data_IF_877252678190
#
_entry.id   IF_877252678190
#
_cell.length_a   1.000
_cell.length_b   1.000
_cell.length_c   1.000
_cell.angle_alpha   90.00
_cell.angle_beta   90.00
_cell.angle_gamma   90.00
#
_symmetry.space_group_name_H-M   'P 1'
#
loop_
_entity.id
_entity.type
_entity.pdbx_description
1 polymer ?
#
# COMPACT_ATOMS: atom_id res chain seq x y z
N UNK A 1 -10.52 6.14 -27.69
CA UNK A 1 -11.80 6.23 -27.06
C UNK A 1 -13.04 5.62 -27.75
N UNK A 2 -13.90 5.29 -27.22
CA UNK A 2 -15.34 4.88 -28.05
C UNK A 2 -15.98 6.03 -27.90
N UNK A 3 -17.02 6.64 -28.67
CA UNK A 3 -17.57 7.85 -28.21
C UNK A 3 -17.30 9.28 -27.10
N UNK A 4 -15.89 9.39 -27.00
CA UNK A 4 -15.24 10.80 -26.24
C UNK A 4 -15.10 9.80 -25.30
N UNK A 5 -15.46 8.54 -24.38
CA UNK A 5 -15.33 8.16 -23.54
C UNK A 5 -13.75 6.82 -23.11
N UNK A 6 -13.22 6.26 -22.30
CA UNK A 6 -12.01 5.88 -22.37
C UNK A 6 -12.79 4.22 -22.11
N UNK A 7 -11.86 3.94 -23.04
CA UNK A 7 -12.13 2.41 -23.52
C UNK A 7 -11.82 1.44 -22.17
N UNK A 8 -10.24 1.93 -21.35
CA UNK A 8 -10.09 1.18 -20.27
C UNK A 8 -9.06 2.15 -19.36
N UNK A 9 -8.82 2.01 -17.87
CA UNK A 9 -7.90 2.37 -17.44
C UNK A 9 -6.77 1.82 -16.72
N UNK A 10 -5.11 1.34 -16.68
CA UNK A 10 -4.62 0.79 -16.62
C UNK A 10 -3.42 1.30 -15.51
N UNK A 11 -3.16 0.74 -13.94
CA UNK A 11 -2.23 1.34 -13.19
C UNK A 11 -1.69 -0.06 -12.52
N UNK A 12 -0.29 0.49 -12.75
CA UNK A 12 0.31 -0.59 -11.94
C UNK A 12 1.41 -0.19 -11.02
N UNK A 13 1.65 -0.84 -9.54
CA UNK A 13 2.77 -0.51 -8.58
C UNK A 13 4.15 -1.13 -9.16
N UNK A 14 4.92 0.00 -8.76
CA UNK A 14 6.45 -0.34 -9.01
C UNK A 14 6.96 -1.29 -8.16
N UNK A 15 7.50 -2.54 -9.14
CA UNK A 15 8.14 -3.38 -7.37
C UNK A 15 10.10 -2.82 -6.79
N UNK A 16 10.45 -3.33 -5.92
CA UNK A 16 11.88 -2.70 -5.54
C UNK A 16 12.92 -2.51 -6.13
N UNK A 17 12.55 -3.44 -7.31
CA UNK A 17 13.66 -3.20 -7.95
C UNK A 17 13.43 -1.66 -9.43
N UNK A 18 12.47 -1.79 -9.48
CA UNK A 18 12.00 -0.58 -10.52
C UNK A 18 11.71 0.68 -9.76
N UNK A 19 11.40 0.48 -8.74
CA UNK A 19 11.70 2.06 -7.16
C UNK A 19 12.88 2.72 -7.84
N UNK A 20 13.81 2.05 -7.63
CA UNK A 20 15.56 2.38 -8.29
C UNK A 20 15.97 3.13 -9.54
N UNK A 21 14.55 3.24 -10.69
CA UNK A 21 14.80 3.42 -11.69
C UNK A 21 15.06 5.01 -11.28
N UNK A 22 15.27 5.75 -12.44
CA UNK A 22 15.47 6.86 -12.41
C UNK A 22 13.95 7.33 -13.22
N UNK A 23 13.38 8.36 -13.04
CA UNK A 23 12.16 9.28 -13.44
C UNK A 23 12.03 8.78 -14.51
N UNK A 24 12.65 9.19 -15.73
CA UNK A 24 12.74 8.87 -17.14
C UNK A 24 12.34 7.37 -17.56
N UNK A 25 12.98 6.91 -16.75
CA UNK A 25 12.97 4.95 -16.68
C UNK A 25 11.52 4.93 -16.30
N UNK A 26 10.92 5.33 -15.40
CA UNK A 26 9.58 4.89 -14.53
C UNK A 26 8.83 5.40 -15.63
N UNK A 27 8.72 6.67 -16.08
CA UNK A 27 7.67 7.33 -17.55
C UNK A 27 8.04 6.22 -18.45
N UNK A 28 9.24 5.53 -18.75
CA UNK A 28 9.20 4.66 -20.19
C UNK A 28 8.69 3.16 -19.62
N UNK A 29 9.02 2.96 -18.56
CA UNK A 29 8.15 1.74 -18.21
C UNK A 29 6.67 1.42 -17.88
N UNK A 30 6.22 2.65 -17.73
CA UNK A 30 4.59 2.85 -17.99
C UNK A 30 3.89 2.55 -19.23
N UNK A 31 4.49 3.69 -19.84
CA UNK A 31 4.07 3.07 -21.98
C UNK A 31 4.55 1.51 -21.65
N UNK A 32 5.57 1.10 -21.82
CA UNK A 32 5.74 -0.17 -22.01
C UNK A 32 4.86 -1.39 -21.48
N UNK A 33 4.26 -1.17 -20.49
CA UNK A 33 3.56 -1.94 -19.60
C UNK A 33 1.80 -1.85 -20.18
N UNK A 34 1.48 -0.68 -20.47
CA UNK A 34 -0.26 -0.25 -20.77
C UNK A 34 0.38 -0.94 -22.24
N UNK A 35 1.21 -0.69 -22.92
CA UNK A 35 1.12 -2.01 -24.43
C UNK A 35 1.36 -3.02 -24.07
N UNK A 36 2.29 -3.43 -23.33
CA UNK A 36 1.94 -5.27 -23.09
C UNK A 36 0.53 -5.36 -22.47
N UNK A 37 0.10 -4.66 -21.71
CA UNK A 37 -1.31 -5.29 -21.43
C UNK A 37 -2.46 -4.91 -22.53
N UNK A 38 -2.49 -3.71 -23.13
CA UNK A 38 -3.67 -3.70 -24.29
C UNK A 38 -3.12 -4.02 -25.36
N UNK A 39 -2.27 -4.90 -25.74
CA UNK A 39 -1.75 -5.46 -26.77
C UNK A 39 -2.60 -6.29 -27.74
N UNK A 40 -3.43 -6.80 -27.21
CA UNK A 40 -4.61 -7.36 -27.98
C UNK A 40 -5.27 -6.42 -28.69
N UNK A 41 -5.39 -5.07 -28.28
CA UNK A 41 -6.18 -3.95 -28.57
C UNK A 41 -5.31 -2.74 -29.66
N UNK A 42 -3.93 -2.91 -29.43
CA UNK A 42 -3.08 -2.05 -30.26
C UNK A 42 -2.64 -2.54 -31.23
N UNK A 43 -2.27 -4.06 -31.47
CA UNK A 43 -1.56 -4.57 -32.54
C UNK A 43 -1.90 -4.45 -33.80
N UNK A 44 -1.35 -4.00 -34.70
CA UNK A 44 -1.72 -3.98 -36.03
C UNK A 44 -2.65 -2.59 -36.09
N UNK A 45 -2.80 -2.10 -34.94
CA UNK A 45 -3.54 -0.72 -35.53
C UNK A 45 -2.65 1.10 -34.97
N UNK A 46 -2.57 1.54 -35.73
CA UNK A 46 -2.23 3.28 -35.76
C UNK A 46 -2.69 3.96 -35.11
N UNK A 47 -2.07 4.31 -33.91
CA UNK A 47 -2.52 5.13 -32.71
C UNK A 47 -1.62 6.45 -31.97
N UNK A 48 -2.19 6.92 -30.68
CA UNK A 48 -1.10 7.70 -30.69
C UNK A 48 -0.76 7.26 -29.18
N UNK A 49 -0.14 7.57 -28.68
CA UNK A 49 0.91 7.69 -26.90
C UNK A 49 1.01 8.60 -26.75
N UNK A 50 0.20 9.70 -25.86
CA UNK A 50 0.22 10.60 -25.12
C UNK A 50 0.67 10.69 -23.68
N UNK A 51 1.72 11.45 -23.65
CA UNK A 51 3.06 11.74 -22.27
C UNK A 51 3.58 13.13 -21.56
N UNK A 52 3.47 13.13 -20.79
CA UNK A 52 3.87 14.58 -20.30
C UNK A 52 5.49 14.64 -19.65
N UNK A 53 5.81 13.04 -20.71
CA UNK A 53 7.82 13.21 -20.37
C UNK A 53 7.83 13.58 -22.22
N UNK A 54 8.52 14.30 -22.23
CA UNK A 54 9.54 14.75 -23.47
C UNK A 54 10.61 13.72 -23.64
N UNK A 55 11.11 13.00 -22.30
CA UNK A 55 12.28 12.25 -22.58
C UNK A 55 12.01 11.04 -23.18
N UNK A 56 11.07 10.60 -22.89
CA UNK A 56 10.25 9.32 -23.55
C UNK A 56 9.97 9.49 -25.14
N UNK A 57 10.23 10.51 -25.79
CA UNK A 57 10.35 11.03 -27.28
C UNK A 57 11.63 10.60 -27.66
N UNK A 58 12.55 11.17 -26.84
CA UNK A 58 13.56 10.94 -27.27
C UNK A 58 14.45 9.53 -27.49
N UNK A 59 13.81 8.68 -26.36
CA UNK A 59 14.02 7.18 -26.41
C UNK A 59 14.39 6.37 -27.76
N UNK A 60 13.32 6.73 -28.55
CA UNK A 60 13.22 5.61 -30.02
C UNK A 60 13.84 6.25 -30.80
N UNK A 61 14.53 7.09 -30.57
CA UNK A 61 15.77 7.56 -31.72
C UNK A 61 17.13 7.22 -31.15
N UNK A 62 17.41 6.76 -29.50
CA UNK A 62 18.66 6.58 -29.06
C UNK A 62 19.65 5.63 -29.51
N UNK A 63 20.65 5.64 -30.19
CA UNK A 63 22.02 4.76 -30.11
C UNK A 63 22.57 3.47 -29.34
N UNK A 64 22.35 4.35 -28.20
CA UNK A 64 23.01 3.80 -27.07
C UNK A 64 22.19 3.26 -25.84
N UNK A 65 21.58 2.05 -26.05
CA UNK A 65 20.67 1.69 -25.18
C UNK A 65 21.68 0.45 -23.87
N UNK A 66 21.09 0.32 -22.76
CA UNK A 66 20.92 -0.76 -21.62
C UNK A 66 20.42 -1.39 -22.62
N UNK A 67 21.11 -3.67 -21.80
CA UNK A 67 19.74 -4.55 -22.26
C UNK A 67 18.57 -4.45 -21.80
N UNK A 68 18.57 -3.36 -20.62
CA UNK A 68 17.18 -3.56 -20.29
C UNK A 68 16.14 -2.20 -21.43
N UNK A 69 17.24 -1.44 -21.75
CA UNK A 69 16.16 -0.31 -23.04
C UNK A 69 15.85 -1.29 -23.94
N UNK A 70 17.40 -1.67 -24.51
CA UNK A 70 17.06 -2.50 -25.65
C UNK A 70 15.69 -3.88 -25.95
N UNK A 71 15.72 -4.22 -24.58
CA UNK A 71 14.13 -5.51 -24.21
C UNK A 71 12.70 -4.24 -24.92
N UNK A 72 12.64 -3.01 -23.97
CA UNK A 72 11.97 -2.24 -23.88
C UNK A 72 11.71 -1.38 -25.67
N UNK A 73 12.71 -1.52 -26.50
CA UNK A 73 12.64 -1.23 -27.75
C UNK A 73 12.18 -1.90 -28.74
N UNK A 74 12.76 -3.73 -28.31
CA UNK A 74 12.22 -4.54 -28.96
C UNK A 74 10.39 -4.52 -29.02
N UNK A 75 9.90 -4.13 -27.77
CA UNK A 75 8.51 -4.74 -27.53
C UNK A 75 7.88 -3.23 -28.09
N UNK A 76 8.32 -2.35 -28.10
CA UNK A 76 7.66 -0.93 -28.78
C UNK A 76 7.74 -0.68 -30.44
N UNK A 77 8.64 -1.43 -31.12
CA UNK A 77 8.84 -1.65 -32.55
C UNK A 77 7.80 -2.58 -33.10
N UNK A 78 7.17 -3.48 -32.12
CA UNK A 78 5.85 -4.18 -32.81
C UNK A 78 4.88 -3.47 -32.61
N UNK A 79 4.80 -2.37 -32.35
CA UNK A 79 3.55 -1.36 -32.33
C UNK A 79 3.65 -0.37 -33.16
N UNK A 80 2.93 -0.01 -34.23
CA UNK A 80 2.65 1.52 -34.95
C UNK A 80 1.95 2.53 -34.13
N UNK A 81 2.68 3.29 -33.50
CA UNK A 81 2.33 4.75 -32.84
C UNK A 81 3.42 5.61 -32.80
N UNK A 82 2.69 6.72 -33.05
CA UNK A 82 3.25 7.53 -32.51
C UNK A 82 3.11 8.27 -31.28
N UNK A 83 4.55 9.06 -30.43
CA UNK A 83 3.84 10.18 -29.49
C UNK A 83 4.15 11.24 -29.54
N UNK A 84 3.34 11.63 -28.97
CA UNK A 84 2.68 12.91 -28.48
C UNK A 84 3.22 13.76 -27.47
N UNK A 85 3.50 14.69 -26.78
CA UNK A 85 3.77 15.80 -25.87
C UNK A 85 2.68 15.81 -25.08
N UNK A 86 1.92 15.77 -24.04
CA UNK A 86 0.85 16.79 -23.53
C UNK A 86 1.46 17.27 -21.96
N UNK A 87 1.45 18.71 -21.61
CA UNK A 87 1.75 19.39 -20.61
C UNK A 87 1.10 18.05 -19.22
N UNK A 88 1.73 17.93 -18.36
CA UNK A 88 1.01 17.32 -17.02
C UNK A 88 -0.61 17.91 -16.78
N UNK A 89 -0.85 18.91 -16.75
CA UNK A 89 -2.00 19.64 -16.55
C UNK A 89 -3.28 19.60 -17.40
N UNK A 90 -2.58 19.14 -18.61
CA UNK A 90 -3.82 18.65 -19.31
C UNK A 90 -3.77 16.78 -19.16
N UNK A 91 -3.13 16.27 -18.56
CA UNK A 91 -2.91 14.79 -18.41
C UNK A 91 -3.25 14.31 -16.69
N UNK A 92 -4.73 14.81 -16.54
CA UNK A 92 -5.29 14.67 -14.76
C UNK A 92 -5.36 13.86 -14.81
N UNK A 93 -5.94 12.84 -15.53
CA UNK A 93 -6.24 11.11 -15.29
C UNK A 93 -5.29 10.49 -14.81
N UNK A 94 -4.11 10.47 -15.86
CA UNK A 94 -2.73 9.74 -15.48
C UNK A 94 -2.48 10.41 -14.16
N UNK A 95 -2.48 11.41 -14.32
CA UNK A 95 -1.59 11.68 -13.04
C UNK A 95 -2.33 11.67 -11.92
N UNK A 96 -3.70 11.93 -11.85
CA UNK A 96 -4.52 11.16 -10.51
C UNK A 96 -4.23 9.54 -10.24
N UNK A 97 -4.62 8.42 -11.13
CA UNK A 97 -4.01 7.43 -11.24
C UNK A 97 -2.54 7.14 -10.29
N UNK A 98 -1.76 8.08 -11.39
CA UNK A 98 -0.25 7.50 -10.54
C UNK A 98 -0.11 7.60 -8.87
N UNK A 99 -0.35 9.32 -8.41
CA UNK A 99 -0.37 10.02 -7.21
C UNK A 99 -1.24 8.82 -6.27
N UNK A 100 -2.77 8.61 -6.99
CA UNK A 100 -3.35 7.71 -5.56
C UNK A 100 -2.88 6.22 -5.18
N UNK A 101 -1.76 6.40 -5.55
CA UNK A 101 -0.37 5.24 -4.78
C UNK A 101 0.31 6.11 -3.45
N UNK A 102 1.16 7.41 -3.63
CA UNK A 102 1.04 8.24 -3.17
C UNK A 102 0.37 8.77 -2.22
N UNK A 103 -0.70 9.31 -2.38
CA UNK A 103 -1.45 9.70 -1.72
C UNK A 103 -2.26 8.83 -0.64
N UNK A 104 -2.27 7.33 -1.15
CA UNK A 104 -2.37 6.73 0.11
C UNK A 104 -1.51 5.94 1.13
N UNK A 105 -0.23 6.32 0.89
CA UNK A 105 0.96 6.31 1.58
C UNK A 105 1.01 7.61 2.57
N UNK A 106 0.76 9.02 2.06
CA UNK A 106 0.47 10.19 2.89
C UNK A 106 -0.45 10.13 3.83
N UNK A 107 -1.81 9.68 3.28
CA UNK A 107 -3.08 9.29 3.98
C UNK A 107 -2.41 8.47 5.10
N UNK A 108 -1.72 7.10 4.84
CA UNK A 108 -1.41 6.35 6.03
C UNK A 108 -0.37 6.77 6.92
N UNK A 109 0.70 7.88 6.54
CA UNK A 109 1.40 8.43 7.62
C UNK A 109 0.79 10.17 8.16
N UNK A 110 -0.39 10.30 7.57
CA UNK A 110 -1.34 11.33 8.50
C UNK A 110 -2.14 10.48 9.30
N UNK A 111 -2.64 9.26 8.75
CA UNK A 111 -3.35 8.60 9.85
C UNK A 111 -2.66 7.90 11.29
N UNK A 112 -1.46 7.49 11.04
CA UNK A 112 -0.40 7.53 11.97
C UNK A 112 -0.40 8.66 12.80
N UNK A 113 0.12 9.76 12.40
CA UNK A 113 -0.32 11.24 13.15
C UNK A 113 -1.52 11.96 13.56
N UNK A 114 -2.41 11.18 12.94
CA UNK A 114 -3.83 11.69 13.67
C UNK A 114 -4.41 10.59 14.53
N UNK A 115 -3.35 9.47 14.29
CA UNK A 115 -4.25 8.16 15.59
C UNK A 115 -3.23 8.37 16.94
N UNK A 116 -1.93 9.12 16.53
CA UNK A 116 -1.26 9.28 17.52
C UNK A 116 -1.81 11.03 18.57
N UNK A 117 -2.22 11.82 17.57
CA UNK A 117 -2.69 13.43 17.44
C UNK A 117 -3.86 13.39 18.30
N UNK A 118 -5.35 12.69 17.86
CA UNK A 118 -6.55 12.89 18.97
C UNK A 118 -5.92 11.81 19.75
N UNK A 119 -5.57 11.93 20.51
CA UNK A 119 -5.74 11.70 22.16
C UNK A 119 -6.07 11.29 22.93
N UNK A 120 -7.81 11.45 22.67
CA UNK A 120 -8.81 10.98 23.08
C UNK A 120 -9.24 9.45 22.57
N UNK A 121 -8.86 9.10 21.55
CA UNK A 121 -9.28 7.57 21.10
C UNK A 121 -7.96 6.97 21.37
N UNK A 122 -6.55 7.58 20.88
CA UNK A 122 -5.25 6.49 21.47
C UNK A 122 -5.70 6.09 23.12
N UNK A 123 -5.66 7.02 23.92
CA UNK A 123 -5.64 7.27 25.20
C UNK A 123 -6.87 6.36 25.41
N UNK A 124 -8.17 6.42 24.93
CA UNK A 124 -8.86 5.14 25.30
C UNK A 124 -9.07 3.68 25.04
N UNK A 125 -8.53 3.96 23.82
CA UNK A 125 -7.80 2.17 23.45
C UNK A 125 -6.82 1.69 24.42
N UNK A 126 -5.99 2.44 24.55
CA UNK A 126 -4.44 1.83 26.02
C UNK A 126 -5.55 1.66 27.05
N UNK A 127 -6.17 2.71 27.80
CA UNK A 127 -6.97 2.70 28.94
C UNK A 127 -7.89 1.30 28.58
N UNK A 128 -8.78 0.42 27.88
CA UNK A 128 -8.73 -0.99 27.61
C UNK A 128 -8.03 -1.90 27.86
N UNK A 129 -7.10 -1.93 26.67
CA UNK A 129 -6.11 -2.53 27.00
C UNK A 129 -5.25 -2.67 28.41
N UNK A 130 -5.15 -1.73 28.90
CA UNK A 130 -4.76 -1.72 30.21
C UNK A 130 -5.57 -2.72 31.22
N UNK A 131 -6.86 -2.19 31.10
CA UNK A 131 -7.89 -2.62 32.03
C UNK A 131 -8.07 -4.35 31.29
N UNK A 132 -7.83 -4.89 29.92
CA UNK A 132 -7.83 -6.30 29.66
C UNK A 132 -6.71 -7.04 30.57
N UNK A 133 -5.50 -6.35 30.26
CA UNK A 133 -4.50 -7.44 30.94
C UNK A 133 -4.85 -8.22 31.93
N UNK A 134 -5.93 -7.62 33.03
CA UNK A 134 -5.65 -7.97 34.56
C UNK A 134 -6.80 -9.05 34.36
N UNK A 135 -7.30 -9.30 33.05
CA UNK A 135 -8.36 -10.41 32.84
C UNK A 135 -7.88 -11.52 31.65
N UNK A 136 -6.88 -11.51 31.04
CA UNK A 136 -6.15 -11.65 30.28
C UNK A 136 -5.53 -13.49 30.46
N UNK A 137 -5.51 -14.44 30.51
CA UNK A 137 -4.68 -15.52 31.19
C UNK A 137 -3.16 -15.71 30.72
N UNK A 138 -3.29 -15.37 29.51
CA UNK A 138 -2.19 -15.54 28.65
C UNK A 138 -1.40 -13.69 29.15
N UNK A 139 -1.84 -12.89 29.21
CA UNK A 139 -0.74 -11.60 29.48
C UNK A 139 -0.54 -11.82 30.77
N UNK A 140 -1.21 -12.51 31.49
CA UNK A 140 -0.95 -12.98 32.81
C UNK A 140 0.39 -13.44 33.38
N UNK A 141 0.27 -14.38 32.16
CA UNK A 141 1.60 -15.75 31.79
C UNK A 141 2.59 -14.67 31.76
N UNK A 142 2.47 -14.32 30.81
CA UNK A 142 3.54 -13.53 29.72
C UNK A 142 3.78 -12.08 31.33
N UNK A 143 3.32 -11.64 32.09
CA UNK A 143 3.72 -10.80 33.25
C UNK A 143 4.76 -11.88 34.00
N UNK A 144 4.21 -12.94 34.77
CA UNK A 144 5.28 -13.70 35.14
C UNK A 144 6.32 -14.16 34.81
N UNK A 145 6.58 -14.50 33.22
CA UNK A 145 7.46 -14.85 32.40
C UNK A 145 8.64 -13.52 32.56
N UNK A 146 7.91 -12.40 32.74
CA UNK A 146 8.74 -11.45 32.67
C UNK A 146 9.50 -10.68 33.85
N UNK A 147 8.39 -11.24 35.12
CA UNK A 147 9.16 -11.29 36.04
C UNK A 147 9.99 -12.23 36.55
N UNK A 148 9.72 -13.17 36.36
CA UNK A 148 10.83 -14.51 36.56
C UNK A 148 12.06 -14.26 35.21
N UNK A 149 12.30 -13.58 34.79
CA UNK A 149 13.39 -12.50 33.74
C UNK A 149 13.68 -14.36 32.50
N UNK A 150 12.71 -14.86 32.22
CA UNK A 150 12.60 -15.91 30.89
C UNK A 150 12.29 -15.62 29.88
N UNK A 151 11.49 -14.44 29.46
CA UNK A 151 11.72 -13.93 28.67
C UNK A 151 12.67 -12.70 28.25
N UNK A 152 13.07 -12.67 27.18
CA UNK A 152 13.21 -11.48 26.18
C UNK A 152 12.90 -10.68 25.21
N UNK A 153 11.74 -11.17 24.93
CA UNK A 153 10.97 -11.15 23.75
C UNK A 153 9.46 -9.94 24.14
N UNK A 154 9.31 -10.13 25.54
CA UNK A 154 8.00 -9.57 25.86
C UNK A 154 8.93 -8.50 27.03
N UNK A 155 8.76 -6.93 27.21
CA UNK A 155 9.44 -6.41 28.63
C UNK A 155 7.86 -5.72 29.03
N UNK A 156 8.05 -4.85 30.09
CA UNK A 156 6.42 -4.05 30.57
C UNK A 156 7.07 -2.87 30.31
N UNK A 157 6.47 -1.76 30.05
CA UNK A 157 6.83 -0.32 29.65
C UNK A 157 5.44 0.27 29.95
N UNK A 158 5.46 1.36 30.98
CA UNK A 158 4.15 2.68 31.51
C UNK A 158 3.33 1.25 31.76
N UNK A 159 2.70 0.22 32.62
CA UNK A 159 2.18 -0.38 32.51
C UNK A 159 1.29 -1.23 31.46
N UNK A 160 1.80 -1.02 30.09
CA UNK A 160 1.74 -1.75 28.96
C UNK A 160 2.70 -2.88 29.00
N UNK A 161 2.05 -4.24 27.85
CA UNK A 161 3.31 -5.36 27.82
C UNK A 161 3.57 -4.89 26.03
N UNK A 162 4.65 -5.17 25.82
CA UNK A 162 5.20 -4.64 25.08
C UNK A 162 6.40 -5.97 24.20
N UNK A 163 6.51 -5.82 22.68
CA UNK A 163 7.32 -6.53 22.00
C UNK A 163 8.22 -5.59 21.34
N UNK A 164 8.84 -6.76 20.57
CA UNK A 164 9.75 -6.37 19.32
C UNK A 164 9.49 -5.19 18.31
N UNK A 165 10.13 -4.55 17.96
CA UNK A 165 9.41 -2.87 17.11
C UNK A 165 8.89 -1.89 18.24
N UNK A 166 8.36 -1.99 19.77
CA UNK A 166 7.80 -1.62 20.12
C UNK A 166 6.27 -1.60 20.12
N UNK A 167 5.86 -2.71 19.73
CA UNK A 167 4.73 -3.08 19.72
C UNK A 167 4.08 -3.34 21.09
N UNK A 168 2.33 -2.85 20.97
CA UNK A 168 1.75 -3.08 22.60
C UNK A 168 1.11 -4.80 21.75
N UNK A 169 1.33 -5.59 23.00
CA UNK A 169 0.25 -6.68 22.59
C UNK A 169 -1.19 -6.72 23.25
N UNK A 170 -2.07 -7.11 22.40
CA UNK A 170 -3.25 -6.74 22.63
C UNK A 170 -3.99 -8.16 23.07
N UNK A 171 -4.80 -8.34 24.40
CA UNK A 171 -5.26 -9.19 25.14
C UNK A 171 -6.77 -9.91 24.05
N UNK A 172 -7.05 -10.74 24.09
CA UNK A 172 -7.82 -11.57 23.65
C UNK A 172 -9.50 -11.06 24.37
N UNK A 173 -9.57 -10.12 24.65
CA UNK A 173 -10.52 -9.66 25.35
C UNK A 173 -11.65 -8.59 25.28
N UNK A 174 -12.43 -8.30 25.35
CA UNK A 174 -13.39 -7.57 24.99
C UNK A 174 -13.36 -6.67 23.24
N UNK A 175 -13.63 -7.84 22.62
CA UNK A 175 -13.23 -7.55 21.05
C UNK A 175 -12.35 -6.68 21.08
N UNK A 176 -11.57 -6.27 21.77
CA UNK A 176 -10.45 -5.22 21.41
C UNK A 176 -9.57 -5.43 20.19
N UNK A 177 -9.15 -6.80 19.76
CA UNK A 177 -8.93 -7.15 18.44
C UNK A 177 -9.77 -6.59 17.45
N UNK A 178 -10.79 -6.84 17.20
CA UNK A 178 -11.88 -6.48 16.46
C UNK A 178 -12.20 -5.22 15.97
N UNK A 179 -12.05 -4.63 17.14
CA UNK A 179 -11.88 -2.98 17.36
C UNK A 179 -10.52 -2.15 16.53
N UNK A 180 -9.91 -2.64 17.42
CA UNK A 180 -8.59 -2.31 16.27
C UNK A 180 -8.59 -2.75 14.67
N UNK A 181 -9.05 -4.12 14.32
CA UNK A 181 -9.15 -4.46 12.69
C UNK A 181 -9.79 -3.31 12.50
N UNK A 182 -11.18 -2.98 12.95
CA UNK A 182 -12.25 -2.57 12.30
C UNK A 182 -11.43 -0.79 12.19
N UNK A 183 -11.05 0.07 12.89
CA UNK A 183 -10.44 1.38 12.55
C UNK A 183 -9.58 0.98 11.76
N UNK A 184 -8.71 0.22 11.08
CA UNK A 184 -8.07 0.01 10.32
C UNK A 184 -8.40 -0.17 9.42
N UNK A 185 -9.50 -1.04 8.90
CA UNK A 185 -10.18 -1.20 7.66
C UNK A 185 -11.67 -0.96 7.33
N UNK A 186 -11.90 -0.48 7.97
CA UNK A 186 -13.60 0.42 7.92
C UNK A 186 -13.66 1.96 7.92
N UNK A 187 -12.43 2.49 8.50
CA UNK A 187 -12.61 4.03 7.87
C UNK A 187 -12.53 4.41 6.89
N UNK A 188 -13.27 5.57 6.58
CA UNK A 188 -13.66 6.15 5.21
C UNK A 188 -12.24 6.38 4.55
N UNK A 189 -11.12 6.75 5.51
CA UNK A 189 -9.61 6.81 5.20
C UNK A 189 -8.84 5.73 4.80
N UNK A 190 -9.25 4.83 5.38
CA UNK A 190 -8.81 3.51 5.29
C UNK A 190 -9.15 2.86 4.02
N UNK A 191 -10.61 3.08 3.76
CA UNK A 191 -10.75 3.01 2.36
C UNK A 191 -10.56 1.19 2.31
N UNK A 192 -10.97 0.64 3.39
CA UNK A 192 -11.15 -0.80 2.66
C UNK A 192 -10.31 -1.76 1.89
N UNK A 193 -8.78 -1.27 2.27
CA UNK A 193 -7.56 -1.53 1.76
C UNK A 193 -7.37 -2.98 1.63
N UNK A 194 -7.91 -4.08 1.92
CA UNK A 194 -7.69 -5.66 2.00
C UNK A 194 -6.56 -5.68 2.95
N UNK A 195 -6.49 -7.05 3.63
CA UNK A 195 -6.08 -7.99 4.38
C UNK A 195 -4.66 -7.46 4.58
N UNK A 196 -3.88 -7.87 3.60
CA UNK A 196 -2.33 -7.34 3.55
C UNK A 196 -2.04 -5.74 4.44
N UNK A 197 -2.97 -4.90 3.33
CA UNK A 197 -2.65 -3.65 3.83
C UNK A 197 -3.43 -3.57 5.72
N UNK A 198 -4.63 -3.57 5.84
CA UNK A 198 -4.40 -3.50 7.00
C UNK A 198 -3.59 -4.40 8.20
N UNK A 199 -3.21 -5.52 7.90
CA UNK A 199 -2.17 -6.14 8.41
C UNK A 199 -1.05 -5.78 9.14
N UNK A 200 -0.28 -4.87 7.42
CA UNK A 200 0.57 -3.98 7.67
C UNK A 200 0.35 -2.69 8.56
N UNK A 201 -0.93 -1.62 8.63
CA UNK A 201 -1.31 -1.21 9.78
C UNK A 201 -1.24 -1.76 11.13
N UNK A 202 -1.73 -2.56 11.25
CA UNK A 202 -1.41 -2.76 12.84
C UNK A 202 -0.65 -3.07 13.41
N UNK A 203 0.32 -4.29 12.75
CA UNK A 203 1.75 -4.58 12.66
C UNK A 203 2.49 -3.37 13.21
N UNK A 204 2.35 -1.40 12.95
CA UNK A 204 3.10 -0.75 13.55
C UNK A 204 3.50 -0.27 14.68
N UNK A 205 1.61 -1.14 15.61
CA UNK A 205 1.97 -0.36 17.08
C UNK A 205 1.43 -1.24 17.86
N UNK A 206 0.77 -2.68 17.08
CA UNK A 206 0.17 -3.52 17.93
C UNK A 206 0.45 -5.12 17.49
N UNK A 207 0.05 -5.73 18.34
CA UNK A 207 1.04 -7.66 18.40
C UNK A 207 -0.05 -8.02 18.82
N UNK A 208 -0.75 -9.33 18.52
CA UNK A 208 -1.06 -10.37 18.91
C UNK A 208 -0.89 -11.77 18.22
N UNK A 209 -0.87 -13.39 19.20
CA UNK A 209 -0.57 -14.27 18.04
C UNK A 209 -1.67 -14.58 17.35
N UNK A 210 -1.59 -14.96 15.88
CA UNK A 210 -2.12 -15.27 14.82
C UNK A 210 -3.62 -13.95 14.29
N UNK A 211 -2.43 -12.95 14.25
CA UNK A 211 -3.22 -11.32 13.95
C UNK A 211 -3.32 -11.49 12.87
N UNK A 212 -2.30 -12.13 11.54
CA UNK A 212 -2.94 -12.38 10.38
C UNK A 212 -4.29 -13.24 10.17
N UNK A 213 -4.36 -14.31 10.59
CA UNK A 213 -5.42 -15.03 10.29
C UNK A 213 -6.50 -14.39 10.76
N UNK A 214 -6.37 -13.46 11.47
CA UNK A 214 -8.03 -13.17 12.06
C UNK A 214 -7.92 -11.81 11.62
N UNK A 215 -7.01 -10.83 11.11
CA UNK A 215 -7.30 -9.81 10.13
C UNK A 215 -8.27 -10.46 8.26
N UNK A 216 -6.96 -11.40 7.86
CA UNK A 216 -8.14 -12.00 6.75
C UNK A 216 -9.62 -12.61 6.81
N UNK A 217 -9.66 -12.94 8.09
CA UNK A 217 -11.36 -13.20 8.25
C UNK A 217 -12.13 -12.54 8.75
N UNK A 218 -11.30 -11.29 9.40
CA UNK A 218 -12.37 -10.12 9.09
C UNK A 218 -12.96 -9.16 7.81
N UNK A 219 -11.59 -9.36 6.50
CA UNK A 219 -11.76 -8.19 5.49
C UNK A 219 -12.45 -9.74 5.35
N UNK A 220 -12.72 -10.65 4.80
CA UNK A 220 -13.30 -11.69 3.94
C UNK A 220 -14.95 -11.63 4.34
N UNK A 221 -15.46 -11.11 5.89
CA UNK A 221 -16.62 -10.88 5.84
C UNK A 221 -17.21 -9.11 5.32
N UNK A 222 -16.12 -8.30 5.14
CA UNK A 222 -16.59 -7.40 4.73
C UNK A 222 -16.78 -6.99 3.19
N UNK A 223 -18.42 -6.85 3.23
CA UNK A 223 -19.28 -6.83 1.60
C UNK A 223 -18.22 -5.67 0.89
N UNK A 224 -18.12 -4.88 1.07
CA UNK A 224 -16.86 -3.57 0.33
C UNK A 224 -15.60 -4.28 -0.32
N UNK A 225 -14.75 -5.56 0.38
CA UNK A 225 -13.94 -5.97 -0.07
C UNK A 225 -13.99 -7.51 -0.91
N UNK A 226 -15.33 -7.84 -0.84
CA UNK A 226 -16.22 -8.96 -1.80
C UNK A 226 -15.82 -8.36 -2.95
#
# INVERSE_FOLDING_TARGET
MQECHPVAYESRKLNEGERRYTTHEKELLAVVHCLRVWRHYLLGSSFIVRTDNIVVSHFLSQSKLTSKQARWQELLAEFNFMLEYRAGSTNSVADALSRRTELNQVALMAMNAIVRVDSRVAINIEKKIRKAFTRDPVAQQLLKLIESGKTRQFWQEDSLLMTKGRRVYVPRVDDLRRTLIRECHDTLWAGHAGGERTLALLQQGYYWPQMGDEVQEYVKTCLTCQ
#
